data_IF_955193827330
#
_entry.id   IF_955193827330
#
_cell.length_a   1.000
_cell.length_b   1.000
_cell.length_c   1.000
_cell.angle_alpha   90.00
_cell.angle_beta   90.00
_cell.angle_gamma   90.00
#
_symmetry.space_group_name_H-M   'P 1'
#
loop_
_entity.id
_entity.type
_entity.pdbx_description
1 polymer ?
#
# COMPACT_ATOMS: atom_id res chain seq x y z
N UNK A 1 -3.08 6.23 19.38
CA UNK A 1 -3.97 5.88 18.39
C UNK A 1 -3.67 7.54 16.88
N UNK A 2 -2.99 6.67 15.74
CA UNK A 2 -3.02 7.44 14.79
C UNK A 2 -4.23 7.79 13.95
N UNK A 3 -4.54 8.96 13.46
CA UNK A 3 -5.75 8.86 12.41
C UNK A 3 -5.63 8.67 11.14
N UNK A 4 -6.79 8.19 10.54
CA UNK A 4 -6.76 7.60 9.02
C UNK A 4 -5.78 8.36 8.03
N UNK A 5 -5.50 9.86 8.04
CA UNK A 5 -4.66 10.48 7.55
C UNK A 5 -3.37 9.95 7.62
N UNK A 6 -2.55 9.82 9.04
CA UNK A 6 -1.37 8.93 9.32
C UNK A 6 -0.90 7.74 8.51
N UNK A 7 -2.09 6.94 8.65
CA UNK A 7 -2.05 5.30 8.08
C UNK A 7 -2.11 5.65 6.72
N UNK A 8 -2.88 6.52 5.90
CA UNK A 8 -2.69 6.76 4.59
C UNK A 8 -1.45 7.07 4.31
N UNK A 9 -0.72 8.38 4.73
CA UNK A 9 0.74 8.44 4.18
C UNK A 9 1.90 7.70 5.03
N UNK A 10 1.17 6.77 5.88
CA UNK A 10 2.06 5.42 6.12
C UNK A 10 1.58 4.23 4.99
N UNK A 11 1.18 4.19 4.55
CA UNK A 11 0.74 3.37 3.12
C UNK A 11 1.50 3.68 2.42
N UNK A 12 1.40 5.32 1.75
CA UNK A 12 2.08 5.45 0.28
C UNK A 12 3.45 5.76 0.59
N UNK A 13 4.21 6.05 1.68
CA UNK A 13 5.52 5.53 2.03
C UNK A 13 6.20 4.55 1.68
N UNK A 14 5.29 3.57 2.26
CA UNK A 14 5.63 1.89 2.04
C UNK A 14 5.10 1.19 0.80
N UNK A 15 4.47 1.69 0.10
CA UNK A 15 4.02 1.45 -1.75
C UNK A 15 5.49 1.84 -2.24
N UNK A 16 5.97 3.43 -1.70
CA UNK A 16 7.26 3.74 -2.74
C UNK A 16 8.38 2.88 -2.07
N UNK A 17 8.67 2.60 -0.95
CA UNK A 17 9.70 1.84 -0.97
C UNK A 17 9.55 0.11 -0.83
N UNK A 18 8.55 -0.14 -1.10
CA UNK A 18 8.46 -1.68 -1.67
C UNK A 18 8.75 -1.82 -3.60
N UNK A 19 8.21 -1.23 -4.17
CA UNK A 19 8.29 -0.87 -5.46
C UNK A 19 9.90 -0.67 -5.64
N UNK A 20 10.72 0.03 -5.31
CA UNK A 20 11.94 0.00 -5.09
C UNK A 20 12.61 -1.02 -4.57
N UNK A 21 12.65 -1.27 -3.74
CA UNK A 21 13.32 -2.52 -2.91
C UNK A 21 12.90 -3.88 -3.65
N UNK A 22 11.80 -3.81 -3.71
CA UNK A 22 11.40 -5.56 -4.44
C UNK A 22 11.88 -5.36 -5.87
N UNK A 23 12.26 -4.58 -6.57
CA UNK A 23 12.76 -4.50 -7.95
C UNK A 23 13.64 -5.06 -7.36
N UNK A 24 15.13 -4.51 -6.14
CA UNK A 24 16.12 -4.51 -6.12
C UNK A 24 16.08 -6.23 -5.81
N UNK A 25 15.36 -6.82 -5.05
CA UNK A 25 15.76 -8.32 -4.32
C UNK A 25 15.10 -9.27 -5.75
N UNK A 26 14.33 -9.02 -6.42
CA UNK A 26 13.93 -9.70 -7.39
C UNK A 26 15.13 -9.70 -8.60
N UNK A 27 15.98 -8.65 -8.94
CA UNK A 27 17.34 -8.28 -9.17
C UNK A 27 18.48 -9.48 -8.91
N UNK A 28 18.11 -9.47 -7.92
CA UNK A 28 19.27 -9.97 -6.94
C UNK A 28 18.72 -11.69 -6.40
N UNK A 29 17.62 -12.12 -7.57
CA UNK A 29 16.89 -13.53 -7.52
C UNK A 29 16.72 -14.14 -5.37
N UNK A 30 16.10 -12.61 -5.01
CA UNK A 30 15.89 -12.84 -3.17
C UNK A 30 14.34 -12.90 -3.23
N UNK A 31 13.76 -12.27 -4.34
CA UNK A 31 12.18 -12.40 -4.42
C UNK A 31 12.13 -13.21 -5.97
N UNK A 32 10.97 -13.73 -5.78
CA UNK A 32 9.71 -13.81 -7.44
C UNK A 32 9.26 -12.79 -7.35
N UNK A 33 9.01 -12.12 -9.02
CA UNK A 33 8.33 -11.10 -9.16
C UNK A 33 6.99 -11.22 -8.99
N UNK A 34 6.36 -12.32 -9.22
CA UNK A 34 4.88 -12.88 -8.53
C UNK A 34 4.91 -12.44 -7.36
N UNK A 35 5.87 -12.61 -6.23
CA UNK A 35 5.53 -12.35 -4.93
C UNK A 35 5.83 -10.53 -5.03
N UNK A 36 6.35 -9.94 -5.17
CA UNK A 36 6.34 -8.51 -4.91
C UNK A 36 5.15 -8.10 -5.35
N UNK A 37 4.29 -8.41 -6.27
CA UNK A 37 3.50 -8.37 -7.34
C UNK A 37 1.99 -8.42 -6.16
N UNK A 38 2.02 -9.12 -5.68
CA UNK A 38 1.07 -9.97 -4.87
C UNK A 38 1.12 -8.67 -3.28
N UNK A 39 2.44 -8.65 -3.22
CA UNK A 39 2.42 -7.86 -2.12
C UNK A 39 2.05 -6.22 -2.13
N UNK A 40 2.49 -6.23 -3.41
CA UNK A 40 2.46 -4.43 -3.51
C UNK A 40 0.63 -4.52 -4.11
N UNK A 41 0.57 -5.45 -4.95
CA UNK A 41 -1.31 -5.67 -4.92
C UNK A 41 -2.14 -5.29 -3.59
N UNK A 42 -1.61 -6.23 -2.37
CA UNK A 42 -2.15 -6.22 -1.16
C UNK A 42 -2.20 -5.12 -0.28
N UNK A 43 -1.31 -3.92 -0.51
CA UNK A 43 -0.73 -2.68 0.24
C UNK A 43 -1.55 -1.95 -0.80
N UNK A 44 -2.17 -1.83 -2.05
CA UNK A 44 -3.10 -1.16 -2.69
C UNK A 44 -4.35 -0.81 -2.85
N UNK A 45 -4.67 -2.04 -2.05
CA UNK A 45 -6.12 -2.41 -1.73
C UNK A 45 -6.32 -2.05 -0.81
N UNK A 46 -5.16 -2.55 0.25
CA UNK A 46 -5.64 -1.91 1.79
C UNK A 46 -5.47 -0.22 1.62
N UNK A 47 -4.87 0.39 0.81
CA UNK A 47 -4.97 2.27 0.59
C UNK A 47 -6.20 2.38 -0.05
N UNK A 48 -7.12 1.45 -0.67
CA UNK A 48 -8.35 1.84 -1.20
C UNK A 48 -9.38 1.64 -0.26
N UNK A 49 -9.31 0.70 0.60
CA UNK A 49 -9.89 0.30 1.67
C UNK A 49 -10.38 1.34 3.02
N UNK A 50 -8.94 2.66 3.06
CA UNK A 50 -8.66 3.03 3.68
C UNK A 50 -9.51 4.83 3.08
N UNK A 51 -9.17 4.84 1.70
CA UNK A 51 -9.89 5.90 1.05
C UNK A 51 -11.11 5.71 0.95
N UNK A 52 -11.78 4.25 1.05
CA UNK A 52 -13.51 4.13 0.61
C UNK A 52 -14.22 4.49 2.56
N UNK A 53 -13.49 4.75 2.88
CA UNK A 53 -13.65 4.44 4.87
C UNK A 53 -13.47 6.16 4.67
N UNK A 54 -13.02 6.96 4.21
CA UNK A 54 -12.97 8.40 4.10
C UNK A 54 -14.33 8.92 3.69
N UNK A 55 -14.66 8.27 2.36
CA UNK A 55 -15.43 8.55 1.85
C UNK A 55 -16.87 8.52 2.18
N UNK A 56 -16.80 6.98 2.88
CA UNK A 56 -18.10 6.69 3.98
C UNK A 56 -18.61 7.65 4.81
N UNK A 57 -18.05 8.51 5.30
CA UNK A 57 -18.44 8.89 6.25
C UNK A 57 -19.06 10.22 6.11
N UNK A 58 -18.46 10.89 4.65
CA UNK A 58 -18.98 12.45 4.44
C UNK A 58 -20.02 12.23 3.27
N UNK A 59 -20.71 10.68 3.21
CA UNK A 59 -21.82 10.35 2.51
C UNK A 59 -23.46 10.24 3.57
N UNK A 60 -23.80 10.46 4.48
CA UNK A 60 -24.96 10.81 5.20
C UNK A 60 -25.34 12.18 4.92
N UNK A 61 -26.07 12.29 3.82
CA UNK A 61 -26.67 13.64 3.98
C UNK A 61 -28.01 13.23 4.27
#
# INVERSE_FOLDING_TARGET
>A
MYTTEQKLACIERELRHRRRVYARLVDQGKMTEQKAEEEISMMEAIKQDYQDKTHTLFSRD
#
